data_IF_822460312025
#
_entry.id   IF_822460312025
#
_cell.length_a   1.000
_cell.length_b   1.000
_cell.length_c   1.000
_cell.angle_alpha   90.00
_cell.angle_beta   90.00
_cell.angle_gamma   90.00
#
_symmetry.space_group_name_H-M   'P 1'
#
loop_
_entity.id
_entity.type
_entity.pdbx_description
1 polymer ?
#
# COMPACT_ATOMS: atom_id res chain seq x y z
N UNK A 1 6.01 -5.45 -14.09
CA UNK A 1 6.64 -3.83 -14.70
C UNK A 1 5.65 -2.95 -14.62
N UNK A 2 6.00 -1.67 -14.43
CA UNK A 2 5.42 -0.59 -13.74
C UNK A 2 5.09 -0.30 -15.88
N UNK A 3 4.05 0.61 -15.89
CA UNK A 3 3.76 0.97 -17.19
C UNK A 3 3.03 2.26 -16.94
N UNK A 4 2.81 3.28 -17.88
CA UNK A 4 1.91 4.52 -18.05
C UNK A 4 2.28 5.79 -17.01
N UNK A 5 3.32 5.61 -16.46
CA UNK A 5 4.15 5.97 -15.43
C UNK A 5 5.03 7.31 -15.81
N UNK A 6 5.52 8.74 -15.45
CA UNK A 6 6.11 9.96 -16.36
C UNK A 6 6.72 10.21 -15.16
N UNK A 7 8.15 10.79 -15.20
CA UNK A 7 8.88 11.29 -14.34
C UNK A 7 8.81 10.49 -12.91
N UNK A 8 9.05 9.60 -12.71
CA UNK A 8 9.49 9.12 -11.03
C UNK A 8 10.17 9.51 -10.17
N UNK A 9 10.16 10.29 -9.37
CA UNK A 9 10.75 11.05 -8.61
C UNK A 9 10.79 10.26 -6.94
N UNK A 10 11.65 10.11 -6.30
CA UNK A 10 11.72 9.85 -4.97
C UNK A 10 12.52 10.82 -4.25
N UNK A 11 11.91 11.86 -3.34
CA UNK A 11 12.57 12.41 -2.47
C UNK A 11 13.48 12.36 -1.63
N UNK A 12 14.89 12.78 -1.33
CA UNK A 12 15.81 12.26 -0.82
C UNK A 12 15.68 12.18 0.57
N UNK A 13 14.75 13.24 1.26
CA UNK A 13 13.99 13.11 2.59
C UNK A 13 13.32 12.36 2.92
N UNK A 14 12.52 11.83 1.82
CA UNK A 14 11.16 10.92 2.42
C UNK A 14 11.66 9.85 1.97
N UNK A 15 12.17 8.64 2.62
CA UNK A 15 12.74 7.37 2.51
C UNK A 15 11.45 6.56 2.01
N UNK A 16 10.49 6.79 2.23
CA UNK A 16 8.96 5.97 2.11
C UNK A 16 8.18 6.63 0.77
N UNK A 17 8.81 7.33 0.08
CA UNK A 17 7.38 8.32 -0.92
C UNK A 17 8.36 8.41 -2.17
N UNK A 18 7.37 7.82 -3.16
CA UNK A 18 7.36 7.61 -4.39
C UNK A 18 6.61 8.58 -5.05
N UNK A 19 6.94 9.63 -6.04
CA UNK A 19 6.54 10.53 -6.54
C UNK A 19 6.46 10.29 -8.29
N UNK A 20 5.10 10.00 -9.05
CA UNK A 20 5.26 10.20 -10.22
C UNK A 20 3.93 10.55 -11.18
N UNK A 21 3.83 10.65 -12.48
CA UNK A 21 2.96 11.47 -13.48
C UNK A 21 2.14 10.63 -14.05
N UNK A 22 1.10 10.18 -14.21
CA UNK A 22 0.54 9.69 -14.84
C UNK A 22 -0.83 10.32 -15.94
N UNK A 23 -1.35 9.88 -17.06
CA UNK A 23 -2.28 10.20 -17.96
C UNK A 23 -3.64 9.13 -17.64
N UNK A 24 -4.95 10.05 -16.55
CA UNK A 24 -6.03 9.72 -16.30
C UNK A 24 -6.50 8.60 -17.43
N UNK A 25 -6.71 9.08 -19.02
CA UNK A 25 -7.03 8.14 -20.07
C UNK A 25 -6.14 7.16 -20.23
N UNK A 26 -5.80 6.96 -19.87
CA UNK A 26 -4.54 5.74 -20.01
C UNK A 26 -4.53 4.44 -18.88
N UNK A 27 -4.21 3.52 -19.15
CA UNK A 27 -3.72 2.55 -18.10
C UNK A 27 -2.81 2.47 -17.88
N UNK A 28 -2.71 2.93 -16.50
CA UNK A 28 -1.23 3.19 -15.97
C UNK A 28 -1.53 1.84 -14.60
N UNK A 29 0.01 1.48 -14.31
CA UNK A 29 0.28 0.29 -13.35
C UNK A 29 1.64 1.27 -12.54
N UNK A 30 1.87 0.42 -11.81
CA UNK A 30 3.23 0.63 -10.65
C UNK A 30 3.70 -0.62 -10.17
N UNK A 31 4.99 -0.81 -10.14
CA UNK A 31 5.53 -1.67 -9.10
C UNK A 31 6.03 -1.26 -8.54
N UNK A 32 6.25 -1.53 -7.32
CA UNK A 32 6.44 -0.84 -5.94
C UNK A 32 7.34 -1.78 -5.10
N UNK A 33 9.02 -1.60 -4.74
CA UNK A 33 9.13 -3.20 -3.91
C UNK A 33 9.06 -2.02 -2.49
N UNK A 34 8.76 -2.96 -1.41
CA UNK A 34 9.14 -2.43 0.08
C UNK A 34 10.06 -3.27 0.52
N UNK A 35 11.30 -2.36 0.84
CA UNK A 35 12.52 -2.54 1.24
C UNK A 35 12.80 -3.24 3.25
N UNK A 36 11.37 -3.22 3.66
CA UNK A 36 11.63 -3.41 5.04
C UNK A 36 10.82 -4.64 5.57
N UNK A 37 11.02 -4.81 6.77
CA UNK A 37 10.09 -6.47 6.89
C UNK A 37 9.40 -6.10 8.10
N UNK A 38 7.45 -6.26 8.41
CA UNK A 38 7.29 -6.15 9.73
C UNK A 38 7.75 -6.68 10.70
N UNK A 39 8.33 -7.58 10.64
CA UNK A 39 8.84 -7.92 12.11
C UNK A 39 10.43 -7.22 12.87
N UNK A 40 10.72 -6.20 11.71
CA UNK A 40 12.31 -5.12 12.10
C UNK A 40 11.53 -4.10 13.18
N UNK A 41 10.31 -4.38 13.07
CA UNK A 41 9.38 -2.75 14.22
C UNK A 41 8.83 -3.59 15.20
N UNK A 42 9.33 -4.87 15.52
CA UNK A 42 8.83 -5.26 16.62
C UNK A 42 9.41 -5.45 18.01
N UNK A 43 9.20 -5.35 19.04
CA UNK A 43 10.03 -5.41 20.19
C UNK A 43 10.74 -6.21 20.33
N UNK A 44 10.46 -7.22 20.07
CA UNK A 44 11.34 -8.82 20.27
C UNK A 44 11.78 -9.16 18.89
N UNK A 45 12.47 -9.59 18.95
CA UNK A 45 13.76 -10.11 17.16
C UNK A 45 13.36 -11.84 17.34
N UNK A 46 12.80 -12.20 18.28
CA UNK A 46 12.57 -13.68 18.63
C UNK A 46 11.33 -14.11 17.37
N UNK A 47 11.93 -15.10 16.74
CA UNK A 47 10.56 -15.47 16.04
C UNK A 47 9.56 -15.77 16.63
N UNK A 48 8.40 -15.23 15.88
CA UNK A 48 6.72 -15.74 16.27
C UNK A 48 5.83 -14.69 16.60
N UNK A 49 6.76 -13.38 16.83
CA UNK A 49 5.96 -12.26 17.17
C UNK A 49 5.31 -11.89 15.28
N UNK A 50 4.00 -10.85 15.97
CA UNK A 50 2.85 -10.48 14.97
C UNK A 50 3.94 -9.15 14.59
N UNK A 51 4.33 -9.24 13.10
CA UNK A 51 5.22 -8.09 12.61
C UNK A 51 3.70 -7.08 12.88
N UNK A 52 4.49 -5.21 12.46
CA UNK A 52 3.74 -4.23 12.26
C UNK A 52 2.89 -4.26 11.24
N UNK A 53 1.84 -3.90 11.03
CA UNK A 53 1.43 -3.76 9.64
C UNK A 53 2.01 -2.35 9.60
N UNK A 54 2.01 -2.00 8.02
CA UNK A 54 2.53 -0.68 7.17
C UNK A 54 1.03 -0.33 6.75
N UNK A 55 0.81 0.83 6.27
CA UNK A 55 0.14 1.32 5.30
C UNK A 55 0.74 1.82 4.24
N UNK A 56 0.06 1.32 2.88
CA UNK A 56 0.49 1.76 1.73
C UNK A 56 -0.41 2.81 1.21
N UNK A 57 -0.43 4.25 1.05
CA UNK A 57 -1.34 5.15 1.11
C UNK A 57 -0.98 5.85 -0.56
N UNK A 58 -1.88 6.12 -1.16
CA UNK A 58 -1.91 7.01 -2.84
C UNK A 58 -2.44 8.18 -2.29
N UNK A 59 -2.14 9.39 -2.65
CA UNK A 59 -2.67 10.71 -2.53
C UNK A 59 -3.01 11.11 -4.17
N UNK A 60 -3.66 11.44 -4.65
CA UNK A 60 -3.95 11.99 -6.31
C UNK A 60 -3.99 13.46 -5.94
N UNK A 61 -3.20 14.12 -6.68
CA UNK A 61 -3.24 15.95 -6.80
C UNK A 61 -3.97 16.19 -8.43
N UNK A 62 -4.06 17.12 -8.27
CA UNK A 62 -3.94 18.18 -9.94
C UNK A 62 -3.57 19.50 -9.76
N UNK A 63 -2.59 20.31 -10.68
CA UNK A 63 -2.96 21.54 -10.41
C UNK A 63 -4.41 22.27 -10.55
N UNK A 64 -4.03 23.19 -9.58
CA UNK A 64 -5.04 23.99 -9.56
C UNK A 64 -5.22 24.57 -11.06
N UNK A 65 -6.50 25.16 -11.27
CA UNK A 65 -6.89 25.92 -12.31
C UNK A 65 -5.96 27.22 -13.30
N UNK A 66 -4.85 27.73 -12.42
CA UNK A 66 -4.70 28.35 -12.33
C UNK A 66 -2.73 28.00 -12.31
N UNK A 67 -2.31 26.81 -12.69
CA UNK A 67 -1.36 26.05 -12.42
C UNK A 67 -0.26 26.47 -11.22
N UNK A 68 -0.85 26.89 -10.22
CA UNK A 68 0.26 27.83 -8.99
C UNK A 68 0.39 26.90 -8.26
N UNK A 69 -0.28 25.88 -7.80
CA UNK A 69 0.03 24.76 -6.56
C UNK A 69 -1.05 23.66 -7.22
N UNK A 70 -0.55 22.47 -6.43
CA UNK A 70 -1.18 20.97 -6.27
C UNK A 70 -2.38 20.95 -5.82
N UNK A 71 -3.76 20.61 -6.15
CA UNK A 71 -4.66 20.98 -5.03
C UNK A 71 -4.81 19.26 -5.07
N UNK A 72 -5.13 18.70 -3.86
CA UNK A 72 -5.51 17.26 -3.24
C UNK A 72 -6.99 16.96 -3.88
N UNK A 73 -6.73 15.70 -4.28
CA UNK A 73 -8.11 15.42 -4.62
C UNK A 73 -8.75 14.07 -4.42
N UNK A 74 -7.76 13.25 -3.44
CA UNK A 74 -8.22 12.07 -3.01
C UNK A 74 -7.23 11.35 -2.43
N UNK A 75 -7.69 10.35 -1.56
CA UNK A 75 -6.48 9.51 -1.12
C UNK A 75 -7.35 8.42 -0.93
N UNK A 76 -6.80 7.17 -0.70
CA UNK A 76 -6.60 5.78 -0.70
C UNK A 76 -5.49 5.19 -0.31
N UNK A 77 -5.52 3.88 0.80
CA UNK A 77 -4.73 3.35 1.23
C UNK A 77 -5.24 1.86 1.77
N UNK A 78 -4.77 0.91 2.00
CA UNK A 78 -4.42 -0.62 2.49
C UNK A 78 -3.53 -0.75 3.36
N UNK A 79 -3.50 -1.55 4.07
CA UNK A 79 -2.59 -2.18 5.56
C UNK A 79 -2.45 -3.35 4.68
N UNK A 80 -0.98 -3.39 4.39
CA UNK A 80 -0.30 -4.24 4.24
C UNK A 80 0.89 -5.39 5.17
N UNK A 81 1.33 -6.39 5.38
CA UNK A 81 2.46 -7.12 5.51
C UNK A 81 3.42 -7.55 5.30
N UNK A 82 4.90 -7.17 5.70
CA UNK A 82 5.73 -7.51 4.69
C UNK A 82 6.38 -8.57 5.53
N UNK A 83 6.65 -9.72 4.58
CA UNK A 83 7.08 -11.23 5.35
C UNK A 83 8.56 -11.04 4.27
N UNK A 84 9.47 -12.13 5.34
CA UNK A 84 10.52 -12.28 4.68
C UNK A 84 10.56 -13.61 3.54
N UNK A 85 11.50 -13.85 2.09
CA UNK A 85 10.69 -14.46 0.96
C UNK A 85 10.10 -15.52 1.46
N UNK A 86 8.93 -15.90 0.62
CA UNK A 86 8.17 -17.49 0.59
C UNK A 86 7.49 -16.94 2.30
N UNK A 87 7.44 -16.09 2.89
CA UNK A 87 6.58 -16.02 4.21
C UNK A 87 5.20 -15.87 3.96
N UNK A 88 5.09 -14.78 2.70
CA UNK A 88 3.59 -14.33 2.48
C UNK A 88 2.57 -15.33 2.15
N UNK A 89 3.47 -16.31 1.00
CA UNK A 89 2.90 -17.65 0.58
C UNK A 89 2.27 -18.45 1.41
N UNK A 90 3.82 -19.17 2.62
CA UNK A 90 3.15 -20.11 3.62
C UNK A 90 2.07 -19.71 4.65
N UNK A 91 2.22 -18.09 4.71
CA UNK A 91 0.97 -17.40 5.58
C UNK A 91 -0.42 -17.15 4.77
N UNK A 92 -0.73 -17.48 4.01
CA UNK A 92 -1.99 -17.24 3.30
C UNK A 92 -1.84 -19.04 3.30
N UNK A 93 -1.44 -19.27 3.04
CA UNK A 93 -1.44 -21.28 2.47
C UNK A 93 -2.15 -21.40 4.06
N UNK A 94 -1.40 -21.30 5.17
CA UNK A 94 -2.01 -21.92 6.82
C UNK A 94 -3.00 -21.27 6.97
N UNK A 95 -3.13 -20.04 6.20
CA UNK A 95 -4.43 -19.12 7.07
C UNK A 95 -5.68 -19.53 6.45
N UNK A 96 -5.83 -20.13 4.87
CA UNK A 96 -6.59 -20.72 4.27
C UNK A 96 -6.99 -21.96 4.82
N UNK A 97 -6.52 -22.86 4.93
CA UNK A 97 -6.04 -24.14 5.62
C UNK A 97 -6.80 -24.11 6.88
N UNK A 98 -6.63 -23.26 7.77
CA UNK A 98 -6.95 -23.11 8.52
C UNK A 98 -8.50 -22.51 8.65
N UNK A 99 -9.00 -21.61 7.67
CA UNK A 99 -10.31 -21.18 7.82
C UNK A 99 -11.07 -22.12 6.96
N UNK A 100 -10.66 -23.33 6.15
CA UNK A 100 -11.13 -23.94 5.64
C UNK A 100 -11.84 -25.49 6.76
N UNK A 101 -11.04 -25.54 7.99
CA UNK A 101 -11.28 -26.79 8.77
C UNK A 101 -12.33 -25.86 10.28
N UNK A 102 -12.63 -24.46 9.73
CA UNK A 102 -13.99 -23.87 10.51
C UNK A 102 -15.31 -24.23 10.40
N UNK A 103 -16.15 -23.86 11.32
CA UNK A 103 -17.64 -24.23 10.74
C UNK A 103 -18.22 -23.09 9.73
N UNK A 104 -19.32 -23.22 9.24
CA UNK A 104 -19.73 -22.11 8.26
C UNK A 104 -19.96 -20.80 9.15
N UNK A 105 -19.88 -20.76 10.38
CA UNK A 105 -20.23 -19.92 11.01
C UNK A 105 -18.78 -18.94 11.61
N UNK A 106 -17.81 -19.98 11.72
CA UNK A 106 -16.81 -18.84 12.10
C UNK A 106 -16.23 -18.92 11.07
N UNK A 107 -16.37 -19.19 9.93
CA UNK A 107 -15.86 -18.34 8.76
C UNK A 107 -16.30 -17.39 8.60
N UNK A 108 -17.56 -16.86 8.18
CA UNK A 108 -18.36 -15.93 7.87
C UNK A 108 -17.64 -14.61 8.84
N UNK A 109 -16.68 -14.80 10.01
CA UNK A 109 -16.12 -13.74 10.80
C UNK A 109 -14.86 -13.26 10.22
N UNK A 110 -14.42 -14.01 9.31
CA UNK A 110 -12.79 -13.74 8.29
C UNK A 110 -12.96 -12.97 7.26
N UNK A 111 -12.21 -12.01 6.93
CA UNK A 111 -12.25 -10.97 5.67
C UNK A 111 -11.90 -12.07 5.09
N UNK A 112 -12.72 -11.99 3.59
CA UNK A 112 -12.75 -12.94 2.52
C UNK A 112 -11.48 -12.93 1.50
N UNK A 113 -10.56 -13.67 0.88
CA UNK A 113 -9.85 -13.50 0.10
C UNK A 113 -9.89 -13.11 -1.31
N UNK A 114 -9.47 -12.38 -2.06
CA UNK A 114 -9.78 -11.57 -3.24
C UNK A 114 -8.16 -11.45 -4.04
N UNK A 115 -8.46 -11.98 -5.17
CA UNK A 115 -7.19 -11.76 -6.39
C UNK A 115 -6.83 -10.25 -6.15
N UNK A 116 -7.19 -9.20 -5.87
CA UNK A 116 -6.41 -7.92 -5.57
C UNK A 116 -7.14 -7.59 -4.53
N UNK A 117 -6.68 -6.54 -3.78
CA UNK A 117 -6.95 -5.52 -2.63
C UNK A 117 -6.98 -4.56 -3.17
N UNK A 118 -8.20 -4.03 -3.24
CA UNK A 118 -8.96 -2.50 -3.53
C UNK A 118 -8.48 -1.82 -2.53
N UNK A 119 -8.14 -0.64 -2.29
CA UNK A 119 -7.30 0.65 -1.68
C UNK A 119 -9.10 1.35 -1.10
N UNK A 120 -8.98 1.37 0.54
CA UNK A 120 -10.04 2.09 1.06
C UNK A 120 -10.21 3.95 1.02
N UNK A 121 -10.80 4.44 0.42
CA UNK A 121 -10.82 5.89 0.61
C UNK A 121 -10.70 6.26 2.09
N UNK A 122 -9.42 7.42 2.64
CA UNK A 122 -9.30 7.66 3.63
C UNK A 122 -9.64 9.67 3.84
N UNK A 123 -10.43 9.95 4.59
CA UNK A 123 -10.94 11.40 5.15
C UNK A 123 -8.92 11.87 5.36
N UNK A 124 -9.27 12.86 5.23
CA UNK A 124 -7.78 13.95 5.75
C UNK A 124 -7.61 14.08 7.08
N UNK A 125 -7.64 13.22 7.97
CA UNK A 125 -7.27 13.33 9.49
C UNK A 125 -5.57 12.79 9.31
N UNK A 126 -5.03 13.90 8.78
CA UNK A 126 -3.61 13.99 10.01
C UNK A 126 -2.57 12.98 9.75
N UNK A 127 -1.69 12.42 8.38
CA UNK A 127 -0.63 12.22 8.31
C UNK A 127 0.31 12.65 6.65
N UNK A 128 1.30 12.69 6.85
CA UNK A 128 1.93 13.55 5.55
C UNK A 128 2.38 12.18 4.60
N UNK A 129 1.93 12.81 3.38
CA UNK A 129 2.77 12.52 1.85
C UNK A 129 2.44 13.04 0.92
N UNK A 130 3.32 14.05 0.21
CA UNK A 130 3.02 14.98 -1.14
C UNK A 130 3.70 14.06 -2.15
N UNK A 131 2.59 14.31 -3.41
CA UNK A 131 2.59 14.35 -4.78
C UNK A 131 2.75 15.45 -5.28
N UNK A 132 4.10 15.78 -5.32
CA UNK A 132 3.86 17.33 -6.18
C UNK A 132 4.61 16.94 -7.65
N UNK A 133 3.11 17.30 -8.75
CA UNK A 133 4.02 17.18 -10.07
C UNK A 133 5.09 18.76 -10.24
N UNK A 134 6.08 18.52 -11.49
CA UNK A 134 6.56 20.22 -11.61
C UNK A 134 7.20 19.79 -13.14
N UNK A 135 6.66 20.86 -13.93
CA UNK A 135 6.89 20.98 -15.32
C UNK A 135 8.17 22.45 -14.85
#
# INVERSE_FOLDING_TARGET
MSVGILEPHMPSTLLNTVEFLWDPTKRTSVFVQVHCISTEFTLRKNGGEKGVPFRIQVDTFKPNEKGEHMEHLHSASCLIKVFKPKGADRKQKTDREKIEKQSLQEREKYQPSYDSTVLTEVELFMKVMLLKYNK
#
